data_IF_333485472472
#
_entry.id   IF_333485472472
#
_cell.length_a   1.000
_cell.length_b   1.000
_cell.length_c   1.000
_cell.angle_alpha   90.00
_cell.angle_beta   90.00
_cell.angle_gamma   90.00
#
_symmetry.space_group_name_H-M   'P 1'
#
loop_
_entity.id
_entity.type
_entity.pdbx_description
1 polymer ?
#
# COMPACT_ATOMS: atom_id res chain seq x y z
N UNK A 1 -12.83 -15.43 9.66
CA UNK A 1 -11.89 -14.08 9.39
C UNK A 1 -11.20 -13.68 10.78
N UNK A 2 -9.85 -13.27 10.46
CA UNK A 2 -9.18 -12.42 11.60
C UNK A 2 -10.00 -10.91 12.43
N UNK A 3 -10.45 -10.99 12.94
CA UNK A 3 -11.00 -10.06 13.76
C UNK A 3 -10.17 -8.77 14.10
N UNK A 4 -10.42 -7.52 14.08
CA UNK A 4 -9.70 -6.31 14.28
C UNK A 4 -8.74 -6.19 15.79
N UNK A 5 -9.31 -6.86 16.95
CA UNK A 5 -8.42 -6.77 17.90
C UNK A 5 -6.67 -8.19 17.96
N UNK A 6 -7.61 -8.97 17.57
CA UNK A 6 -6.81 -10.29 16.45
C UNK A 6 -5.53 -9.91 15.88
N UNK A 7 -5.63 -8.91 14.97
CA UNK A 7 -4.74 -8.16 14.15
C UNK A 7 -4.03 -7.39 14.95
N UNK A 8 -4.75 -6.52 15.63
CA UNK A 8 -3.25 -5.79 16.18
C UNK A 8 -3.00 -6.08 17.34
N UNK A 9 -3.00 -7.35 17.86
CA UNK A 9 -2.27 -7.66 18.71
C UNK A 9 -1.37 -8.74 18.72
N UNK A 10 -1.55 -9.42 17.10
CA UNK A 10 -0.58 -10.02 16.62
C UNK A 10 0.35 -8.89 16.14
N UNK A 11 0.23 -7.73 15.48
CA UNK A 11 1.01 -7.14 14.73
C UNK A 11 1.65 -6.18 15.73
N UNK A 12 1.41 -5.80 17.34
CA UNK A 12 1.43 -5.12 18.55
C UNK A 12 3.39 -6.20 19.27
N UNK A 13 2.69 -8.04 18.63
CA UNK A 13 4.00 -8.64 19.44
C UNK A 13 4.84 -8.35 18.41
N UNK A 14 4.65 -7.77 17.18
CA UNK A 14 5.98 -7.60 15.75
C UNK A 14 5.78 -8.88 15.07
N UNK A 15 4.45 -9.77 15.17
CA UNK A 15 3.85 -10.57 13.71
C UNK A 15 3.54 -10.34 12.11
N UNK A 16 3.49 -10.91 11.68
CA UNK A 16 3.37 -10.95 10.26
C UNK A 16 2.11 -11.76 10.49
N UNK A 17 1.08 -11.11 9.81
CA UNK A 17 -0.37 -11.18 9.62
C UNK A 17 -1.30 -10.86 8.43
N UNK A 18 -2.03 -12.34 8.08
CA UNK A 18 -3.28 -12.33 7.14
C UNK A 18 -4.07 -11.41 7.02
N UNK A 19 -4.56 -10.80 6.52
CA UNK A 19 -5.77 -9.68 6.50
C UNK A 19 -6.42 -9.64 5.24
N UNK A 20 -7.96 -9.23 5.40
CA UNK A 20 -8.64 -9.16 4.00
C UNK A 20 -8.06 -7.32 3.74
N UNK A 21 -8.41 -6.96 2.48
CA UNK A 21 -8.37 -5.79 1.86
C UNK A 21 -9.33 -5.51 0.42
N UNK A 22 -9.24 -4.32 0.16
CA UNK A 22 -10.20 -3.85 -0.74
C UNK A 22 -9.73 -3.88 -2.06
N UNK A 23 -8.73 -4.91 -2.14
CA UNK A 23 -8.27 -5.35 -3.07
C UNK A 23 -8.01 -7.21 -3.07
N UNK A 24 -7.08 -7.69 -2.56
CA UNK A 24 -6.77 -9.04 -2.52
C UNK A 24 -6.58 -9.31 -1.16
N UNK A 25 -6.44 -10.47 -0.23
CA UNK A 25 -5.71 -10.76 0.92
C UNK A 25 -4.60 -10.34 1.35
N UNK A 26 -3.90 -9.77 1.88
CA UNK A 26 -3.05 -9.17 2.21
C UNK A 26 -2.35 -9.72 3.42
N UNK A 27 -0.76 -10.03 3.13
CA UNK A 27 0.45 -10.08 3.89
C UNK A 27 0.65 -8.82 4.95
N UNK A 28 0.43 -8.60 6.17
CA UNK A 28 0.99 -7.42 6.49
C UNK A 28 1.99 -7.50 7.75
N UNK A 29 2.86 -6.68 8.03
CA UNK A 29 3.79 -6.10 8.98
C UNK A 29 3.99 -5.06 9.65
N UNK A 30 4.13 -4.32 10.59
CA UNK A 30 4.98 -3.01 10.77
C UNK A 30 6.05 -2.56 9.80
N UNK A 31 5.69 -1.16 9.53
CA UNK A 31 7.02 -1.23 8.26
C UNK A 31 8.09 -0.92 9.30
N UNK A 32 8.26 -0.44 10.14
CA UNK A 32 9.25 -0.12 11.20
C UNK A 32 10.10 -1.32 11.60
N UNK A 33 9.47 -2.65 12.01
CA UNK A 33 9.77 -4.13 12.51
C UNK A 33 10.66 -4.35 11.32
N UNK A 34 11.88 -4.71 11.37
CA UNK A 34 12.93 -5.21 10.12
C UNK A 34 12.97 -7.02 9.98
N UNK A 35 12.55 -7.34 11.72
CA UNK A 35 12.60 -8.89 12.10
C UNK A 35 10.86 -9.35 11.13
N UNK A 36 10.14 -8.86 11.01
CA UNK A 36 8.67 -8.95 11.00
C UNK A 36 9.04 -8.77 9.27
N UNK A 37 9.10 -7.38 8.89
CA UNK A 37 9.95 -7.65 7.29
C UNK A 37 10.60 -9.03 6.39
N UNK A 38 12.16 -9.43 7.21
CA UNK A 38 12.48 -10.18 6.90
C UNK A 38 11.79 -11.58 6.94
N UNK A 39 10.51 -11.72 7.47
CA UNK A 39 9.92 -12.79 7.79
C UNK A 39 9.12 -12.90 6.60
N UNK A 40 8.18 -11.54 5.79
CA UNK A 40 7.67 -11.57 4.51
C UNK A 40 8.39 -12.07 3.74
N UNK A 41 9.41 -11.88 3.75
CA UNK A 41 10.36 -12.29 2.69
C UNK A 41 10.58 -13.76 2.87
N UNK A 42 10.66 -14.41 3.64
CA UNK A 42 11.06 -15.92 3.89
C UNK A 42 9.56 -16.38 3.32
N UNK A 43 8.43 -16.25 4.11
CA UNK A 43 7.07 -16.53 3.59
C UNK A 43 6.77 -16.62 2.22
N UNK A 44 7.14 -15.57 1.69
CA UNK A 44 7.29 -15.26 0.43
C UNK A 44 7.80 -15.89 -0.94
N UNK A 45 9.05 -16.46 -0.34
CA UNK A 45 10.08 -17.11 -1.12
C UNK A 45 10.71 -15.56 -2.31
N UNK A 46 10.61 -14.58 -1.62
CA UNK A 46 10.81 -13.63 -2.58
C UNK A 46 12.14 -12.68 -2.13
N UNK A 47 12.69 -12.08 -3.32
CA UNK A 47 14.45 -11.61 -2.65
C UNK A 47 14.39 -10.63 -2.47
N UNK A 48 14.88 -9.83 -1.45
CA UNK A 48 15.35 -9.07 -0.42
C UNK A 48 14.87 -7.68 -1.63
N UNK A 49 15.68 -7.69 -2.57
CA UNK A 49 15.91 -6.61 -3.28
C UNK A 49 14.40 -5.73 -3.29
N UNK A 50 13.49 -6.67 -3.59
CA UNK A 50 12.05 -5.93 -3.97
C UNK A 50 11.53 -5.27 -2.83
N UNK A 51 11.42 -4.15 -3.19
CA UNK A 51 10.26 -3.25 -2.52
C UNK A 51 9.35 -3.64 -2.26
N UNK A 52 8.52 -3.59 -1.19
CA UNK A 52 7.10 -3.87 -0.80
C UNK A 52 6.01 -2.45 -0.32
N UNK A 53 5.30 -2.83 -0.78
CA UNK A 53 4.07 -1.45 -1.01
C UNK A 53 3.33 -1.15 0.99
N UNK A 54 3.13 -0.07 1.09
CA UNK A 54 3.39 0.21 2.36
C UNK A 54 1.81 0.83 2.46
N UNK A 55 1.22 0.33 3.10
CA UNK A 55 0.06 1.04 3.66
C UNK A 55 0.09 2.37 4.70
N UNK A 56 -0.70 3.70 4.63
CA UNK A 56 -0.40 4.43 5.41
C UNK A 56 -1.81 4.79 6.31
N UNK A 57 -1.93 5.75 7.46
CA UNK A 57 -3.62 6.19 8.00
C UNK A 57 -3.61 7.31 6.80
N UNK A 58 -2.43 8.31 7.00
CA UNK A 58 -2.59 9.60 6.68
C UNK A 58 -1.33 10.19 5.84
N UNK A 59 -2.13 11.24 4.83
CA UNK A 59 -1.29 11.64 4.02
C UNK A 59 -0.07 12.56 5.30
N UNK A 60 -0.33 12.80 6.19
CA UNK A 60 0.67 12.94 7.05
C UNK A 60 1.43 12.62 7.60
N UNK A 61 0.74 11.36 8.02
CA UNK A 61 2.16 10.29 8.27
C UNK A 61 2.71 9.79 6.83
N UNK A 62 2.52 9.77 5.62
CA UNK A 62 3.10 9.26 4.63
C UNK A 62 4.28 10.26 4.65
N UNK A 63 4.15 11.90 5.11
CA UNK A 63 5.19 12.72 5.24
C UNK A 63 6.13 12.60 5.83
N UNK A 64 6.03 11.99 7.02
CA UNK A 64 7.07 11.65 8.01
C UNK A 64 8.13 10.94 7.02
N UNK A 65 7.97 9.98 6.41
CA UNK A 65 8.42 8.64 5.69
C UNK A 65 8.76 9.50 4.10
N UNK A 66 8.36 10.38 3.27
CA UNK A 66 9.07 11.08 1.94
C UNK A 66 8.36 12.12 1.67
N UNK A 67 9.19 12.85 1.33
CA UNK A 67 8.90 14.41 0.85
C UNK A 67 7.76 14.20 0.02
N UNK A 68 6.63 14.85 0.08
CA UNK A 68 5.34 15.08 -0.92
C UNK A 68 5.53 16.10 -1.49
N UNK A 69 5.65 16.54 -2.52
CA UNK A 69 4.98 18.15 -3.53
C UNK A 69 3.96 18.82 -2.99
N UNK A 70 3.36 19.20 -3.38
CA UNK A 70 1.68 20.41 -3.34
C UNK A 70 0.99 19.83 -4.29
N UNK A 71 1.86 19.40 -5.89
CA UNK A 71 1.17 18.74 -7.04
C UNK A 71 0.78 17.11 -6.45
N UNK A 72 1.83 16.59 -5.98
CA UNK A 72 1.22 15.15 -5.62
C UNK A 72 0.51 14.70 -4.49
N UNK A 73 0.00 15.66 -3.45
CA UNK A 73 -0.54 16.00 -2.32
C UNK A 73 -2.44 16.05 -2.62
N UNK A 74 -2.41 17.04 -4.02
CA UNK A 74 -3.44 17.36 -4.58
C UNK A 74 -3.96 15.68 -5.26
N UNK A 75 -2.98 15.15 -5.82
CA UNK A 75 -3.35 13.96 -6.93
C UNK A 75 -3.80 13.07 -5.56
N UNK A 76 -2.95 12.58 -4.37
CA UNK A 76 -3.37 11.38 -3.56
C UNK A 76 -4.42 12.02 -2.94
N UNK A 77 -4.95 13.42 -2.47
CA UNK A 77 -6.23 13.62 -2.05
C UNK A 77 -7.47 13.42 -2.89
N UNK A 78 -7.17 12.91 -4.88
CA UNK A 78 -8.79 12.48 -4.91
C UNK A 78 -8.63 11.14 -5.31
N UNK A 79 -7.28 10.43 -4.89
CA UNK A 79 -7.10 9.30 -5.56
C UNK A 79 -7.23 8.07 -4.13
N UNK A 80 -7.23 8.58 -3.05
CA UNK A 80 -7.16 8.13 -1.48
C UNK A 80 -8.05 9.04 -0.94
N UNK A 81 -8.59 7.96 0.26
CA UNK A 81 -8.44 6.72 -0.02
C UNK A 81 -9.15 6.06 -1.02
N UNK A 82 -8.32 4.67 -1.47
CA UNK A 82 -8.90 4.29 -2.58
C UNK A 82 -8.11 3.16 -3.12
N UNK A 83 -8.08 2.88 -4.50
CA UNK A 83 -7.60 1.59 -4.82
C UNK A 83 -6.12 1.77 -5.98
N UNK A 84 -5.57 3.02 -5.12
CA UNK A 84 -4.66 3.38 -6.26
C UNK A 84 -3.00 3.31 -5.29
N UNK A 85 -2.30 2.94 -5.94
CA UNK A 85 -0.95 2.93 -4.94
C UNK A 85 0.29 3.71 -5.86
N UNK A 86 0.95 4.88 -5.00
CA UNK A 86 1.20 5.63 -5.54
C UNK A 86 2.77 5.60 -5.16
N UNK A 87 3.76 5.40 -6.29
CA UNK A 87 5.22 5.49 -5.76
C UNK A 87 5.87 7.06 -5.90
N UNK A 88 6.11 7.50 -4.88
CA UNK A 88 6.82 9.26 -4.67
C UNK A 88 7.99 8.95 -4.78
N UNK A 89 8.67 8.21 -4.47
CA UNK A 89 10.28 7.88 -4.00
C UNK A 89 10.60 6.16 -4.84
N UNK A 90 11.30 6.55 -5.60
CA UNK A 90 11.43 4.55 -6.57
C UNK A 90 12.07 3.96 -5.40
N UNK A 91 12.90 4.11 -4.72
CA UNK A 91 13.93 3.36 -3.56
C UNK A 91 12.99 2.88 -1.68
N UNK A 92 11.98 3.80 -1.91
CA UNK A 92 10.86 3.55 -0.80
C UNK A 92 9.95 2.73 -0.61
N UNK A 93 9.03 2.64 -2.50
CA UNK A 93 7.98 1.94 -2.61
C UNK A 93 6.86 2.49 -2.91
N UNK A 94 5.65 2.07 -2.97
CA UNK A 94 4.16 2.49 -3.54
C UNK A 94 3.31 2.51 -2.11
N UNK A 95 3.00 3.51 -1.88
CA UNK A 95 2.60 4.03 -0.76
C UNK A 95 0.96 3.89 -0.94
N UNK A 96 -0.02 3.66 -0.07
CA UNK A 96 -1.79 4.11 -0.30
C UNK A 96 -2.00 3.98 0.93
N UNK A 97 -3.42 4.63 0.84
CA UNK A 97 -4.63 4.85 2.23
C UNK A 97 -5.73 4.36 1.21
N UNK A 98 -5.85 2.32 2.07
CA UNK A 98 -6.76 1.85 1.58
C UNK A 98 -8.59 2.46 1.91
N UNK A 99 -9.44 1.93 0.66
CA UNK A 99 -10.71 2.32 1.66
C UNK A 99 -11.17 1.07 1.67
N UNK A 100 -11.40 0.79 2.76
CA UNK A 100 -11.82 -0.29 3.91
C UNK A 100 -12.02 -0.29 5.37
N UNK A 101 -13.39 -0.61 5.46
CA UNK A 101 -13.21 0.47 6.73
C UNK A 101 -12.83 -1.02 7.96
N UNK A 102 -12.04 -2.39 7.78
CA UNK A 102 -11.64 -2.98 8.57
C UNK A 102 -10.14 -2.50 8.47
N UNK A 103 -9.32 -1.91 7.06
CA UNK A 103 -8.23 -1.69 7.33
C UNK A 103 -8.05 -0.31 8.14
N UNK A 104 -9.03 0.29 7.91
CA UNK A 104 -8.75 2.24 7.93
C UNK A 104 -8.81 2.22 9.57
N UNK A 105 -9.79 1.46 9.62
CA UNK A 105 -9.76 1.30 11.67
C UNK A 105 -8.41 0.35 11.75
N UNK A 106 -7.87 -0.30 11.28
CA UNK A 106 -6.57 -1.60 11.72
C UNK A 106 -5.28 -0.26 11.98
N UNK A 107 -5.07 0.78 10.51
CA UNK A 107 -4.30 1.65 10.57
C UNK A 107 -4.13 2.86 11.69
N UNK A 108 -5.20 2.98 12.02
CA UNK A 108 -5.79 3.72 12.99
C UNK A 108 -5.38 3.84 14.33
N UNK A 109 -5.99 2.66 15.06
CA UNK A 109 -5.39 1.61 16.28
C UNK A 109 -4.07 1.31 16.39
N UNK A 110 -3.78 1.01 14.83
CA UNK A 110 -2.07 0.26 15.27
C UNK A 110 -1.16 1.69 15.54
N UNK A 111 -1.44 2.64 14.81
CA UNK A 111 -0.75 4.05 15.15
C UNK A 111 0.23 4.05 13.98
N UNK A 112 0.29 3.50 12.97
CA UNK A 112 1.45 3.29 11.93
C UNK A 112 1.40 2.90 10.66
N UNK A 113 2.74 3.18 9.68
CA UNK A 113 2.64 2.55 8.25
C UNK A 113 2.78 0.73 8.59
N UNK A 114 1.71 0.27 7.63
CA UNK A 114 1.97 -1.35 7.77
C UNK A 114 2.68 -1.62 6.54
N UNK A 115 3.16 -2.52 6.53
CA UNK A 115 4.11 -3.00 5.67
C UNK A 115 3.08 -4.02 4.31
N UNK A 116 3.12 -4.29 3.30
CA UNK A 116 2.27 -5.43 2.48
C UNK A 116 2.30 -6.00 1.68
N UNK A 117 1.92 -6.83 1.41
CA UNK A 117 2.17 -7.43 0.10
C UNK A 117 0.70 -8.70 -0.30
N UNK A 118 0.55 -8.71 -0.93
CA UNK A 118 -0.68 -9.63 -1.61
C UNK A 118 -0.08 -11.42 -1.33
N UNK A 119 -1.36 -11.97 -0.34
CA UNK A 119 -0.86 -13.28 0.46
C UNK A 119 -0.67 -14.11 -0.36
N UNK A 120 -0.47 -14.29 -1.59
CA UNK A 120 -0.25 -15.21 -2.50
C UNK A 120 1.22 -15.92 -2.31
N UNK A 121 1.74 -16.53 -3.07
CA UNK A 121 3.29 -17.05 -3.01
C UNK A 121 3.88 -16.14 -4.71
N UNK A 122 4.73 -15.73 -4.18
CA UNK A 122 5.27 -14.90 -5.35
C UNK A 122 5.00 -15.18 -6.83
N UNK A 123 4.70 -14.94 -7.85
CA UNK A 123 4.00 -15.57 -9.29
C UNK A 123 2.85 -16.01 -9.08
N UNK A 124 2.10 -16.75 -8.23
CA UNK A 124 1.24 -16.89 -8.44
C UNK A 124 0.06 -16.43 -8.15
N UNK A 125 -1.20 -16.63 -8.82
CA UNK A 125 -2.34 -15.41 -8.85
C UNK A 125 -2.58 -15.28 -7.47
N UNK A 126 -3.63 -14.43 -6.77
CA UNK A 126 -3.63 -13.95 -5.56
C UNK A 126 -4.99 -14.81 -5.41
N UNK A 127 -4.99 -14.78 -3.64
CA UNK A 127 -5.85 -15.50 -3.28
C UNK A 127 -6.96 -15.13 -2.77
N UNK A 128 -8.20 -15.50 -2.54
CA UNK A 128 -9.51 -15.07 -2.92
C UNK A 128 -10.22 -14.24 -4.21
N UNK A 129 -9.64 -14.19 -5.39
CA UNK A 129 -9.99 -13.56 -6.37
C UNK A 129 -10.31 -11.77 -5.78
N UNK A 130 -10.02 -11.04 -7.03
CA UNK A 130 -10.32 -9.68 -7.09
C UNK A 130 -9.09 -8.84 -7.73
N UNK A 131 -9.28 -7.97 -8.00
CA UNK A 131 -8.33 -7.13 -9.09
C UNK A 131 -7.59 -6.26 -7.71
N UNK A 132 -6.01 -6.32 -8.47
CA UNK A 132 -4.93 -5.92 -7.81
C UNK A 132 -5.16 -3.96 -7.64
N UNK A 133 -4.80 -3.39 -7.01
CA UNK A 133 -4.61 -2.01 -6.99
C UNK A 133 -3.83 -1.46 -8.25
N UNK A 134 -4.27 -0.59 -8.96
CA UNK A 134 -3.47 0.36 -9.93
C UNK A 134 -2.04 0.82 -9.30
N UNK A 135 -0.76 0.73 -9.74
CA UNK A 135 0.35 1.11 -9.37
C UNK A 135 0.93 1.82 -10.76
N UNK A 136 1.05 3.24 -9.65
CA UNK A 136 1.43 4.39 -10.66
C UNK A 136 2.59 5.34 -10.05
N UNK A 137 3.48 5.94 -10.65
CA UNK A 137 5.14 6.27 -10.36
C UNK A 137 4.09 7.87 -10.82
N UNK A 138 4.29 8.43 -9.69
CA UNK A 138 4.40 9.86 -9.33
C UNK A 138 5.56 10.97 -9.07
N UNK A 139 6.38 10.57 -9.42
CA UNK A 139 7.90 11.22 -8.93
C UNK A 139 8.89 12.22 -10.22
N UNK A 140 7.65 12.26 -11.26
CA UNK A 140 7.85 12.94 -12.10
C UNK A 140 7.20 13.56 -12.92
N UNK A 141 7.30 14.92 -13.59
CA UNK A 141 6.09 15.33 -14.17
C UNK A 141 5.00 14.92 -14.92
N UNK A 142 5.43 13.54 -15.24
CA UNK A 142 4.03 13.00 -15.85
C UNK A 142 4.29 11.62 -14.99
N UNK A 143 2.71 11.32 -14.88
CA UNK A 143 2.39 10.08 -14.26
C UNK A 143 2.82 8.88 -14.70
N UNK A 144 3.42 7.79 -14.12
CA UNK A 144 3.73 6.47 -15.09
C UNK A 144 2.75 5.37 -14.31
N UNK A 145 2.09 4.73 -15.62
CA UNK A 145 1.49 3.37 -14.92
C UNK A 145 2.67 2.23 -15.01
N UNK A 146 3.13 2.01 -13.67
CA UNK A 146 3.83 1.16 -13.74
C UNK A 146 3.12 -1.24 -13.86
N UNK A 147 1.63 -0.75 -12.88
CA UNK A 147 0.86 -1.60 -13.48
C UNK A 147 -0.66 -1.55 -13.05
N UNK A 148 -1.28 -1.61 -14.74
CA UNK A 148 -2.53 -1.80 -14.36
C UNK A 148 -3.06 -2.71 -12.95
N UNK A 149 -4.38 -1.96 -13.00
CA UNK A 149 -5.43 -2.75 -11.44
C UNK A 149 -6.69 -2.22 -11.51
N UNK A 150 -7.42 -2.12 -10.51
CA UNK A 150 -8.70 -1.82 -10.50
C UNK A 150 -9.45 -0.38 -11.01
N UNK A 151 -8.45 0.25 -11.19
CA UNK A 151 -8.60 1.57 -11.66
C UNK A 151 -7.47 1.73 -13.11
N UNK A 152 -8.52 2.27 -13.89
CA UNK A 152 -7.59 2.79 -15.49
C UNK A 152 -6.36 3.30 -15.19
N UNK A 153 -5.69 3.00 -15.94
CA UNK A 153 -4.36 4.01 -15.84
C UNK A 153 -4.74 5.38 -16.53
N UNK A 154 -5.61 5.40 -17.63
CA UNK A 154 -6.02 6.65 -18.60
C UNK A 154 -7.07 7.67 -17.52
N UNK A 155 -7.36 7.30 -16.40
CA UNK A 155 -8.59 7.87 -15.61
C UNK A 155 -7.19 8.82 -14.62
N UNK A 156 -6.56 7.83 -14.22
CA UNK A 156 -5.45 8.76 -13.75
C UNK A 156 -4.61 9.64 -14.02
N UNK A 157 -4.15 9.83 -15.49
CA UNK A 157 -3.44 10.72 -16.53
C UNK A 157 -4.61 11.62 -16.82
N UNK A 158 -5.47 11.50 -16.76
CA UNK A 158 -6.95 12.82 -16.59
C UNK A 158 -6.82 13.55 -15.21
N UNK A 159 -6.56 12.95 -14.53
CA UNK A 159 -6.41 13.39 -13.05
C UNK A 159 -5.71 14.25 -12.78
N UNK A 160 -4.56 13.20 -13.49
CA UNK A 160 -2.72 14.18 -13.10
C UNK A 160 -2.79 15.37 -14.17
N UNK A 161 -2.69 15.69 -15.23
CA UNK A 161 -3.03 16.56 -16.06
C UNK A 161 -4.01 17.89 -15.71
N UNK A 162 -5.05 17.22 -15.45
CA UNK A 162 -6.34 18.60 -14.24
C UNK A 162 -5.59 19.09 -13.58
N UNK A 163 -4.51 18.90 -12.51
CA UNK A 163 -4.05 19.27 -11.80
C UNK A 163 -2.79 20.38 -11.45
N UNK A 164 -2.32 20.44 -12.95
CA UNK A 164 -1.02 20.63 -13.59
C UNK A 164 -1.67 22.35 -14.29
N UNK A 165 -2.81 21.92 -14.53
CA UNK A 165 -3.64 22.98 -15.76
C UNK A 165 -4.05 23.54 -14.65
#
# INVERSE_FOLDING_TARGET
>A
MITLEEALDSLKKGEVVVIPTDTVMGLVCDYYNKEAEREIFRIKNRPLEKILPIFVPSIEELKKIVPVSKKQEKFLDKVWPGKVTCVLKSEIGGFRIPNDKFLLELLEKFGGPLLQTSANISGSPPIGGGTPSTVVDITGEEIKILREGAVPGEELQKIWVDIVL
#
